data_IF_532077845487
#
_entry.id   IF_532077845487
#
_cell.length_a   1.000
_cell.length_b   1.000
_cell.length_c   1.000
_cell.angle_alpha   90.00
_cell.angle_beta   90.00
_cell.angle_gamma   90.00
#
_symmetry.space_group_name_H-M   'P 1'
#
loop_
_entity.id
_entity.type
_entity.pdbx_description
1 polymer ?
#
# COMPACT_ATOMS: atom_id res chain seq x y z
N UNK A 1 -28.12 -6.08 -16.26
CA UNK A 1 -26.69 -6.07 -15.56
C UNK A 1 -26.12 -4.69 -16.60
N UNK A 2 -25.55 -3.74 -15.69
CA UNK A 2 -24.74 -2.54 -16.81
C UNK A 2 -23.31 -2.99 -16.85
N UNK A 3 -22.78 -3.78 -18.00
CA UNK A 3 -21.31 -4.26 -17.85
C UNK A 3 -20.97 -2.90 -18.85
N UNK A 4 -19.93 -2.21 -18.61
CA UNK A 4 -19.03 -1.53 -19.68
C UNK A 4 -18.15 -2.33 -20.09
N UNK A 5 -18.48 -2.25 -21.61
CA UNK A 5 -17.13 -2.33 -22.37
C UNK A 5 -16.54 -1.72 -23.43
N UNK A 6 -15.15 -1.75 -23.61
CA UNK A 6 -14.21 -0.93 -24.41
C UNK A 6 -13.38 -1.97 -25.45
N UNK A 7 -12.65 -1.18 -26.72
CA UNK A 7 -11.93 -1.63 -27.32
C UNK A 7 -10.51 -1.40 -27.84
N UNK A 8 -9.66 -2.21 -27.36
CA UNK A 8 -8.79 -1.47 -28.05
C UNK A 8 -8.14 -1.44 -29.71
N UNK A 9 -7.26 -0.47 -29.79
CA UNK A 9 -6.77 -0.62 -31.70
C UNK A 9 -6.25 -2.24 -32.40
N UNK A 10 -6.06 -2.93 -31.26
CA UNK A 10 -5.69 -4.07 -32.03
C UNK A 10 -7.01 -4.74 -31.90
N UNK A 11 -8.24 -4.46 -31.88
CA UNK A 11 -9.79 -5.33 -31.94
C UNK A 11 -9.73 -6.66 -30.90
N UNK A 12 -9.67 -6.26 -30.14
CA UNK A 12 -9.87 -6.70 -28.45
C UNK A 12 -10.81 -6.02 -28.07
N UNK A 13 -12.08 -7.16 -27.42
CA UNK A 13 -12.84 -5.93 -26.36
C UNK A 13 -12.83 -6.83 -24.75
N UNK A 14 -12.88 -5.62 -24.21
CA UNK A 14 -12.58 -5.84 -22.81
C UNK A 14 -14.04 -5.77 -21.85
N UNK A 15 -14.30 -6.50 -21.31
CA UNK A 15 -15.24 -5.84 -19.87
C UNK A 15 -14.53 -5.07 -19.01
N UNK A 16 -14.91 -3.90 -18.42
CA UNK A 16 -14.59 -2.77 -17.47
C UNK A 16 -15.03 -3.28 -15.99
N UNK A 17 -14.10 -3.48 -15.29
CA UNK A 17 -14.20 -3.53 -13.57
C UNK A 17 -14.97 -4.76 -13.22
N UNK A 18 -14.15 -5.92 -13.78
CA UNK A 18 -13.58 -7.18 -13.54
C UNK A 18 -12.24 -7.73 -13.73
N UNK A 19 -12.38 -8.47 -12.25
CA UNK A 19 -11.10 -9.38 -11.68
C UNK A 19 -10.46 -8.04 -11.17
N UNK A 20 -9.40 -8.96 -10.87
CA UNK A 20 -8.10 -8.17 -10.23
C UNK A 20 -6.69 -7.67 -10.91
N UNK A 21 -7.09 -7.96 -11.99
CA UNK A 21 -5.63 -7.68 -12.97
C UNK A 21 -5.93 -7.00 -14.11
N UNK A 22 -4.81 -6.62 -14.58
CA UNK A 22 -5.25 -5.73 -15.72
C UNK A 22 -4.91 -6.47 -16.92
N UNK A 23 -6.28 -7.33 -17.98
CA UNK A 23 -5.69 -8.67 -18.94
C UNK A 23 -4.38 -9.54 -18.50
N UNK A 24 -4.61 -9.83 -17.26
CA UNK A 24 -3.38 -10.78 -16.90
C UNK A 24 -1.88 -10.26 -16.32
N UNK A 25 -2.16 -8.48 -16.33
CA UNK A 25 -0.62 -8.14 -16.26
C UNK A 25 -1.45 -7.33 -14.42
N UNK A 26 -0.07 -6.67 -13.52
CA UNK A 26 -0.43 -5.93 -12.38
C UNK A 26 -1.24 -4.81 -12.91
N UNK A 27 -1.71 -4.25 -11.88
CA UNK A 27 -2.20 -3.34 -11.69
C UNK A 27 -1.89 -2.17 -10.56
N UNK A 28 -1.41 -0.94 -11.22
CA UNK A 28 -0.44 -0.21 -10.87
C UNK A 28 -0.91 0.79 -9.97
N UNK A 29 -0.75 1.06 -8.73
CA UNK A 29 -1.82 1.94 -8.09
C UNK A 29 -0.92 2.75 -6.83
N UNK A 30 -1.42 4.06 -6.39
CA UNK A 30 -0.53 4.96 -5.75
C UNK A 30 -2.01 5.89 -5.04
N UNK A 31 -1.81 6.17 -3.91
CA UNK A 31 -2.42 6.67 -3.18
C UNK A 31 -2.44 7.17 -1.89
N UNK A 32 -2.59 8.54 -1.88
CA UNK A 32 -1.89 9.79 -0.41
C UNK A 32 -2.88 10.20 0.38
N UNK A 33 -2.65 10.55 1.85
CA UNK A 33 -3.62 11.09 2.70
C UNK A 33 -3.33 12.45 2.12
N UNK A 34 -4.20 13.89 2.53
CA UNK A 34 -3.54 15.08 2.41
C UNK A 34 -2.53 15.35 3.52
N UNK A 35 -1.90 16.29 3.19
CA UNK A 35 -1.06 16.81 4.05
C UNK A 35 -1.63 17.53 5.10
N UNK A 36 -0.92 17.09 6.38
CA UNK A 36 -1.09 17.36 8.14
C UNK A 36 -0.12 18.11 8.69
N UNK A 37 -0.22 18.82 9.57
CA UNK A 37 0.78 19.20 10.42
C UNK A 37 0.81 18.80 11.98
N UNK A 38 0.24 17.26 12.01
CA UNK A 38 -0.10 16.91 12.86
C UNK A 38 -0.12 17.55 14.68
N UNK A 39 -0.88 18.70 14.38
CA UNK A 39 -0.81 19.40 16.00
C UNK A 39 0.08 20.35 16.28
N UNK A 40 0.83 20.22 15.41
CA UNK A 40 2.20 21.14 15.82
C UNK A 40 3.05 21.68 14.24
N UNK A 41 3.18 23.25 14.62
CA UNK A 41 3.16 24.05 13.51
C UNK A 41 4.86 23.93 12.95
N UNK A 42 5.37 23.16 13.54
CA UNK A 42 6.81 22.91 13.48
C UNK A 42 7.72 22.06 13.03
N UNK A 43 8.77 22.43 12.53
CA UNK A 43 9.54 21.17 11.85
C UNK A 43 9.57 19.87 12.94
N UNK A 44 9.41 18.96 11.88
CA UNK A 44 9.57 17.44 12.90
C UNK A 44 10.02 16.20 11.78
N UNK A 45 11.05 15.24 12.77
CA UNK A 45 11.33 14.13 12.25
C UNK A 45 9.49 12.72 12.48
N UNK A 46 9.71 12.52 10.96
CA UNK A 46 8.91 11.52 10.89
C UNK A 46 9.75 10.31 10.88
N UNK A 47 9.67 9.73 12.14
CA UNK A 47 10.91 8.45 12.44
C UNK A 47 9.92 7.44 11.46
N UNK A 48 8.71 6.96 11.95
CA UNK A 48 8.18 5.74 11.82
C UNK A 48 7.06 5.58 11.27
N UNK A 49 6.28 4.72 10.99
CA UNK A 49 5.10 4.41 10.49
C UNK A 49 4.82 3.13 10.24
N UNK A 50 3.16 2.65 10.87
CA UNK A 50 2.82 1.90 11.41
C UNK A 50 1.59 1.65 10.65
N UNK A 51 1.40 0.93 9.17
CA UNK A 51 0.03 0.77 8.11
C UNK A 51 -0.88 -0.59 9.49
N UNK A 52 -2.23 -0.32 9.01
CA UNK A 52 -2.90 -1.36 9.58
C UNK A 52 -3.58 -1.27 8.33
N UNK A 53 -3.40 -2.86 7.53
CA UNK A 53 -3.56 -3.08 6.17
C UNK A 53 -4.10 -4.52 6.25
N UNK A 54 -5.07 -4.85 5.46
CA UNK A 54 -5.41 -6.99 5.38
C UNK A 54 -5.32 -6.51 3.81
N UNK A 55 -4.94 -7.78 3.81
CA UNK A 55 -4.04 -8.10 2.06
C UNK A 55 -4.58 -9.74 1.95
N UNK A 56 -4.77 -9.70 0.57
CA UNK A 56 -5.04 -11.29 0.07
C UNK A 56 -4.27 -11.31 -0.92
N UNK A 57 -3.26 -12.33 -0.93
CA UNK A 57 -2.02 -12.65 -1.65
C UNK A 57 -0.87 -11.89 -1.59
N UNK A 58 0.13 -12.22 -2.71
CA UNK A 58 0.84 -11.50 -2.47
C UNK A 58 1.17 -9.98 -3.11
N UNK A 59 2.08 -9.43 -2.53
CA UNK A 59 1.79 -7.70 -2.73
C UNK A 59 3.15 -7.00 -2.45
N UNK A 60 3.85 -6.24 -3.56
CA UNK A 60 4.62 -5.49 -3.25
C UNK A 60 4.52 -3.94 -3.15
N UNK A 61 4.70 -3.56 -2.15
CA UNK A 61 4.17 -2.17 -1.85
C UNK A 61 5.46 -1.18 -1.22
N UNK A 62 5.38 -0.13 -1.28
CA UNK A 62 6.09 0.63 -1.35
C UNK A 62 5.50 1.99 -0.05
N UNK A 63 5.60 2.14 0.81
CA UNK A 63 5.11 3.47 1.96
C UNK A 63 6.10 4.37 2.45
N UNK A 64 5.65 5.64 2.46
CA UNK A 64 6.80 6.31 3.19
C UNK A 64 5.94 7.59 3.61
N UNK A 65 6.65 8.79 4.70
CA UNK A 65 5.83 9.50 4.61
C UNK A 65 6.62 10.57 3.63
N UNK A 66 5.47 11.65 2.88
CA UNK A 66 6.28 12.77 2.05
C UNK A 66 6.07 14.25 2.70
N UNK A 67 7.44 14.55 2.86
CA UNK A 67 6.77 16.47 3.58
C UNK A 67 7.18 17.26 2.52
N UNK A 68 6.37 18.44 3.36
CA UNK A 68 6.27 19.59 2.53
C UNK A 68 6.37 19.63 1.09
N UNK A 69 5.01 18.91 0.34
CA UNK A 69 4.60 18.70 -0.99
C UNK A 69 5.72 18.26 -2.02
N UNK A 70 7.10 17.70 -1.24
CA UNK A 70 7.88 16.85 -2.11
C UNK A 70 7.03 15.80 -2.96
N UNK A 71 7.45 15.90 -4.14
CA UNK A 71 7.06 14.53 -5.21
C UNK A 71 8.22 13.51 -5.25
N UNK A 72 9.26 13.44 -4.76
CA UNK A 72 10.49 12.73 -4.33
C UNK A 72 9.54 11.27 -4.44
N UNK A 73 10.45 10.22 -5.33
CA UNK A 73 10.02 8.85 -5.31
C UNK A 73 9.92 8.25 -4.48
N UNK A 74 9.10 7.64 -3.57
CA UNK A 74 9.09 6.54 -2.23
C UNK A 74 10.18 5.21 -2.60
N UNK A 75 11.14 4.93 -1.53
CA UNK A 75 12.39 3.90 -1.76
C UNK A 75 11.83 3.17 -0.63
N UNK A 76 10.79 2.91 0.27
CA UNK A 76 10.86 2.42 1.20
C UNK A 76 10.02 1.47 0.78
N UNK A 77 10.62 -0.25 0.51
CA UNK A 77 9.73 -1.44 0.21
C UNK A 77 9.32 -2.00 1.24
N UNK A 78 7.69 -2.20 1.00
CA UNK A 78 7.09 -3.09 2.33
C UNK A 78 7.42 -4.70 2.10
N UNK A 79 8.19 -5.23 2.21
CA UNK A 79 8.27 -7.03 1.89
C UNK A 79 7.61 -7.22 2.46
N UNK A 80 5.91 -7.14 1.95
CA UNK A 80 4.83 -8.01 2.37
C UNK A 80 5.09 -9.83 1.47
N UNK A 81 5.65 -10.40 2.09
CA UNK A 81 5.35 -12.04 1.92
C UNK A 81 4.00 -12.38 2.79
N UNK A 82 3.06 -12.34 1.54
CA UNK A 82 1.87 -13.70 2.48
C UNK A 82 2.36 -14.86 2.00
N UNK A 83 2.48 -15.97 3.00
CA UNK A 83 3.00 -17.35 3.22
C UNK A 83 1.60 -18.11 2.50
N UNK A 84 2.34 -18.24 1.07
CA UNK A 84 0.85 -19.14 0.57
C UNK A 84 0.33 -19.53 0.42
N UNK A 85 -1.02 -19.21 0.16
CA UNK A 85 -2.29 -19.73 0.52
C UNK A 85 -2.62 -20.75 0.01
N UNK A 86 -2.72 -22.25 0.41
CA UNK A 86 -3.24 -23.32 -0.48
C UNK A 86 -4.19 -23.52 -0.46
N UNK A 87 -4.81 -23.80 -1.46
CA UNK A 87 -6.43 -23.72 -2.22
C UNK A 87 -6.83 -25.00 -1.32
N UNK A 88 -8.15 -24.72 -0.75
CA UNK A 88 -8.99 -26.33 -0.72
C UNK A 88 -8.81 -27.13 -0.98
N UNK A 89 -8.81 -28.61 -1.42
CA UNK A 89 -8.90 -29.53 -2.02
C UNK A 89 -7.20 -30.39 -2.61
N UNK A 90 -6.50 -29.26 -2.31
CA UNK A 90 -4.97 -29.86 -3.34
C UNK A 90 -3.92 -29.32 -2.32
N UNK A 91 -4.20 -29.28 -0.84
CA UNK A 91 -3.18 -28.94 -0.10
C UNK A 91 -3.19 -29.76 1.41
N UNK A 92 -2.19 -30.28 1.89
CA UNK A 92 -2.84 -31.23 2.94
C UNK A 92 -2.66 -30.64 4.63
N UNK A 93 -3.94 -31.07 5.05
CA UNK A 93 -4.65 -30.47 6.41
C UNK A 93 -3.55 -30.04 7.78
N UNK A 94 -2.06 -30.47 7.53
CA UNK A 94 -1.68 -30.28 8.55
C UNK A 94 -0.28 -29.67 7.94
N UNK A 95 -0.46 -28.77 6.71
CA UNK A 95 1.19 -28.40 6.41
C UNK A 95 0.95 -27.34 5.85
N UNK A 96 -0.26 -27.25 5.59
CA UNK A 96 -0.36 -25.68 4.94
C UNK A 96 -1.53 -24.38 4.93
N UNK A 97 -1.03 -23.38 5.06
CA UNK A 97 -1.23 -22.24 5.65
C UNK A 97 -2.71 -22.31 4.76
N UNK A 98 -3.73 -22.16 6.05
CA UNK A 98 -5.50 -21.89 4.98
C UNK A 98 -5.62 -20.45 5.14
N UNK A 99 -5.12 -19.52 5.53
CA UNK A 99 -5.41 -17.95 5.80
C UNK A 99 -5.44 -17.38 4.38
N UNK A 100 -6.18 -17.13 3.50
CA UNK A 100 -6.28 -16.04 2.58
C UNK A 100 -5.92 -14.51 3.06
N UNK A 101 -6.27 -14.37 3.92
CA UNK A 101 -5.95 -13.07 4.66
C UNK A 101 -5.11 -12.40 5.69
N UNK A 102 -3.99 -11.85 5.40
CA UNK A 102 -2.68 -10.90 6.13
C UNK A 102 -3.28 -9.82 6.61
N UNK A 103 -3.24 -9.43 7.96
CA UNK A 103 -3.20 -8.07 8.69
C UNK A 103 -2.01 -8.01 8.92
N UNK A 104 -1.44 -6.43 8.57
CA UNK A 104 -0.09 -5.60 8.53
C UNK A 104 -0.41 -4.76 9.82
N UNK A 105 0.39 -5.11 10.47
CA UNK A 105 0.50 -3.82 11.54
C UNK A 105 2.03 -3.63 12.31
N UNK A 106 2.57 -3.68 11.74
CA UNK A 106 4.21 -3.64 12.05
C UNK A 106 5.14 -2.27 12.15
N UNK A 107 5.91 -1.64 12.27
CA UNK A 107 6.58 -0.37 12.43
C UNK A 107 7.78 -0.15 11.28
N UNK A 108 7.42 0.28 10.54
CA UNK A 108 8.59 0.74 9.51
C UNK A 108 9.56 2.11 9.61
N UNK A 109 10.43 2.01 9.59
CA UNK A 109 11.11 3.15 9.30
C UNK A 109 11.12 4.52 8.25
N UNK A 110 10.89 5.18 8.27
CA UNK A 110 10.74 6.66 7.20
C UNK A 110 11.33 7.56 7.19
N UNK A 111 12.19 8.36 8.31
CA UNK A 111 13.29 9.08 8.44
C UNK A 111 12.67 10.74 7.67
N UNK A 112 11.73 11.07 7.26
CA UNK A 112 11.40 12.10 6.70
C UNK A 112 11.68 12.86 7.58
N UNK A 113 11.89 14.71 6.98
CA UNK A 113 12.28 15.39 7.72
C UNK A 113 11.24 16.73 7.14
N UNK A 114 10.51 17.89 8.02
CA UNK A 114 9.91 18.79 7.31
C UNK A 114 8.27 18.61 8.51
N UNK A 115 8.28 20.04 7.51
CA UNK A 115 6.65 20.64 8.84
C UNK A 115 5.47 19.92 8.35
N UNK A 116 4.70 19.85 7.21
CA UNK A 116 3.66 19.23 6.61
C UNK A 116 4.01 17.16 6.18
N UNK A 117 3.37 16.68 6.46
CA UNK A 117 3.15 15.49 6.44
C UNK A 117 2.54 14.48 5.70
N UNK A 118 2.63 13.64 4.65
CA UNK A 118 1.25 12.70 3.86
C UNK A 118 1.94 11.63 4.05
N UNK A 119 1.39 11.12 4.43
CA UNK A 119 1.59 9.61 3.86
C UNK A 119 0.65 8.98 2.83
N UNK A 120 2.10 8.52 2.06
CA UNK A 120 1.67 7.73 0.61
C UNK A 120 2.07 6.07 0.06
N UNK A 121 0.87 5.46 -0.18
CA UNK A 121 0.94 4.16 -0.03
C UNK A 121 1.42 3.74 -1.85
N UNK A 122 2.13 3.07 -2.29
CA UNK A 122 2.58 2.69 -3.84
C UNK A 122 2.95 1.34 -4.09
N UNK A 123 2.07 0.95 -4.99
CA UNK A 123 2.49 -0.70 -5.54
C UNK A 123 2.08 -1.19 -7.07
N UNK A 124 1.89 -2.40 -6.65
CA UNK A 124 1.56 -3.27 -7.80
C UNK A 124 0.75 -4.16 -7.38
N UNK A 125 -0.51 -4.70 -7.79
CA UNK A 125 -1.70 -5.60 -7.35
C UNK A 125 -1.57 -6.94 -8.52
N UNK A 126 -1.09 -7.39 -8.42
CA UNK A 126 -1.96 -8.91 -9.51
C UNK A 126 -2.93 -10.09 -8.84
N UNK A 127 -4.10 -10.09 -9.23
CA UNK A 127 -5.07 -10.88 -8.37
C UNK A 127 -4.99 -10.79 -7.08
N UNK A 128 -4.89 -9.36 -6.05
CA UNK A 128 -4.37 -9.47 -4.79
C UNK A 128 -5.39 -7.91 -4.40
N UNK A 129 -6.11 -8.58 -3.17
CA UNK A 129 -6.95 -7.08 -2.47
C UNK A 129 -6.34 -6.93 -1.15
N UNK A 130 -6.14 -5.40 -1.31
CA UNK A 130 -5.48 -4.80 -0.24
C UNK A 130 -6.86 -3.48 0.18
N UNK A 131 -6.88 -3.75 1.35
CA UNK A 131 -7.50 -3.05 2.23
C UNK A 131 -6.69 -1.84 3.19
N UNK A 132 -6.63 -0.72 3.08
CA UNK A 132 -5.95 0.38 4.13
C UNK A 132 -6.57 0.95 5.23
N UNK A 133 -6.78 0.45 5.79
CA UNK A 133 -7.62 0.85 7.62
C UNK A 133 -6.99 2.24 7.75
N UNK A 134 -5.82 2.31 8.41
CA UNK A 134 -5.44 3.42 9.32
C UNK A 134 -3.71 3.49 9.26
N UNK A 135 -3.23 4.27 9.60
CA UNK A 135 -1.86 4.34 9.48
C UNK A 135 -1.24 5.55 10.94
N UNK A 136 -0.52 4.82 11.96
CA UNK A 136 0.03 5.30 13.19
C UNK A 136 1.45 6.03 12.39
N UNK A 137 1.82 7.24 12.70
CA UNK A 137 3.30 7.71 12.36
C UNK A 137 3.80 8.16 13.78
N UNK A 138 4.76 7.68 14.02
CA UNK A 138 5.95 8.17 15.06
C UNK A 138 6.29 9.57 14.77
N UNK A 139 6.36 10.82 15.29
CA UNK A 139 6.69 12.23 15.20
C UNK A 139 7.93 12.13 16.31
N UNK A 140 9.04 12.87 15.68
CA UNK A 140 9.79 13.28 16.98
C UNK A 140 9.87 15.19 17.00
N UNK A 141 9.19 15.69 17.36
CA UNK A 141 9.26 17.19 16.96
C UNK A 141 11.26 17.88 17.36
N UNK A 142 11.41 18.11 16.07
CA UNK A 142 12.64 18.91 16.29
C UNK A 142 12.68 19.99 16.93
N UNK A 143 13.30 20.08 18.31
CA UNK A 143 13.85 21.35 19.19
C UNK A 143 14.88 21.98 18.34
N UNK A 144 13.89 22.94 17.50
CA UNK A 144 14.48 23.80 17.28
C UNK A 144 16.15 24.78 16.82
N UNK A 145 17.01 24.01 15.57
CA UNK A 145 18.37 25.10 15.66
C UNK A 145 17.43 25.45 14.22
N UNK A 146 16.76 27.12 14.36
CA UNK A 146 16.71 27.96 13.44
C UNK A 146 17.77 28.01 12.30
#
# INVERSE_FOLDING_TARGET
>A
DNKLYFGDPSGNVFQADTGNSDNGSPISFACGQAYNLFQQNKNKLFTMIRPLMSIQGSLTLNMSVRADFSLKNITNPLNIINPNSSPWNTSPWNTSPWTIEKTISEWYGCGTFGRYGSVILEGQALNTGLEWHSTDILIEPSEGVI
#
